data_IF_121087206531
#
_entry.id   IF_121087206531
#
_cell.length_a   1.000
_cell.length_b   1.000
_cell.length_c   1.000
_cell.angle_alpha   90.00
_cell.angle_beta   90.00
_cell.angle_gamma   90.00
#
_symmetry.space_group_name_H-M   'P 1'
#
loop_
_entity.id
_entity.type
_entity.pdbx_description
1 polymer ?
#
# COMPACT_ATOMS: atom_id res chain seq x y z
N UNK A 1 -35.87 37.42 -13.67
CA UNK A 1 -35.99 35.85 -12.72
C UNK A 1 -35.34 34.48 -13.50
N UNK A 2 -35.25 34.53 -14.68
CA UNK A 2 -34.59 33.27 -15.51
C UNK A 2 -33.26 33.27 -15.53
N UNK A 3 -32.44 34.26 -15.35
CA UNK A 3 -31.13 33.89 -15.09
C UNK A 3 -30.31 32.97 -13.93
N UNK A 4 -31.02 33.38 -12.48
CA UNK A 4 -30.63 32.76 -11.35
C UNK A 4 -31.40 30.92 -11.27
N UNK A 5 -32.07 30.94 -12.20
CA UNK A 5 -32.37 29.31 -11.87
C UNK A 5 -31.00 28.44 -12.34
N UNK A 6 -30.57 28.95 -13.79
CA UNK A 6 -29.54 28.38 -14.69
C UNK A 6 -28.37 27.85 -13.94
N UNK A 7 -28.15 29.57 -12.86
CA UNK A 7 -27.07 29.08 -12.47
C UNK A 7 -26.79 28.03 -11.36
N UNK A 8 -27.90 27.92 -10.31
CA UNK A 8 -28.09 27.03 -9.07
C UNK A 8 -28.30 25.45 -10.14
N UNK A 9 -28.67 25.16 -11.46
CA UNK A 9 -28.58 24.00 -11.68
C UNK A 9 -27.39 23.88 -12.03
N UNK A 10 -26.32 24.66 -12.76
CA UNK A 10 -25.25 24.33 -13.02
C UNK A 10 -23.91 24.45 -11.81
N UNK A 11 -24.55 25.12 -10.53
CA UNK A 11 -24.05 24.17 -9.45
C UNK A 11 -24.71 23.21 -8.57
N UNK A 12 -25.30 22.48 -9.04
CA UNK A 12 -26.06 21.31 -8.41
C UNK A 12 -25.42 20.22 -9.59
N UNK A 13 -25.03 20.49 -10.83
CA UNK A 13 -24.70 19.41 -11.53
C UNK A 13 -23.13 19.24 -11.57
N UNK A 14 -22.11 20.05 -11.06
CA UNK A 14 -20.94 20.24 -10.45
C UNK A 14 -20.24 19.29 -9.13
N UNK A 15 -21.64 18.94 -8.63
CA UNK A 15 -21.54 18.19 -7.03
C UNK A 15 -21.66 16.75 -7.55
N UNK A 16 -21.66 16.35 -8.39
CA UNK A 16 -21.95 15.06 -8.86
C UNK A 16 -20.95 13.72 -10.17
N UNK A 17 -19.60 14.07 -9.62
CA UNK A 17 -18.36 13.80 -10.27
C UNK A 17 -16.89 13.29 -8.81
N UNK A 18 -17.91 13.76 -7.78
CA UNK A 18 -17.13 12.73 -6.47
C UNK A 18 -17.28 11.07 -6.85
N UNK A 19 -16.33 10.60 -7.37
CA UNK A 19 -16.64 8.69 -7.42
C UNK A 19 -17.18 8.76 -5.55
N UNK A 20 -17.86 7.69 -5.72
CA UNK A 20 -18.84 7.24 -4.66
C UNK A 20 -17.85 6.61 -3.27
N UNK A 21 -17.68 7.16 -2.67
CA UNK A 21 -16.79 5.91 -1.55
C UNK A 21 -17.30 4.75 -1.45
N UNK A 22 -16.45 3.35 -1.44
CA UNK A 22 -17.11 2.26 -0.94
C UNK A 22 -16.72 2.32 0.25
N UNK A 23 -18.22 2.21 1.08
CA UNK A 23 -18.01 1.52 2.46
C UNK A 23 -17.51 0.26 2.99
N UNK A 24 -16.49 -0.36 2.38
CA UNK A 24 -16.23 -1.61 2.85
C UNK A 24 -15.31 -1.90 3.92
N UNK A 25 -15.90 -2.47 4.83
CA UNK A 25 -14.91 -3.06 6.11
C UNK A 25 -14.13 -3.68 5.88
N UNK A 26 -12.73 -4.09 6.04
CA UNK A 26 -11.89 -5.16 5.49
C UNK A 26 -11.57 -5.32 6.78
N UNK A 27 -11.86 -5.08 7.86
CA UNK A 27 -12.15 -6.22 9.07
C UNK A 27 -12.76 -7.01 10.04
N UNK A 28 -13.80 -6.85 8.52
CA UNK A 28 -15.31 -7.82 8.56
C UNK A 28 -14.44 -9.20 7.53
N UNK A 29 -13.55 -8.75 6.40
CA UNK A 29 -13.27 -9.52 5.45
C UNK A 29 -12.92 -10.68 5.68
N UNK A 30 -13.07 -12.14 5.21
CA UNK A 30 -13.14 -13.37 5.73
C UNK A 30 -11.17 -14.07 5.44
N UNK A 31 -10.73 -13.15 4.78
CA UNK A 31 -9.19 -13.07 4.15
C UNK A 31 -8.66 -12.40 5.20
N UNK A 32 -9.16 -11.47 6.06
CA UNK A 32 -8.25 -10.65 7.12
C UNK A 32 -8.49 -11.01 7.99
N UNK A 33 -9.49 -11.95 8.51
CA UNK A 33 -9.45 -12.62 9.90
C UNK A 33 -8.75 -13.84 9.70
N UNK A 34 -8.94 -14.48 8.63
CA UNK A 34 -8.43 -15.29 8.62
C UNK A 34 -6.55 -15.79 8.62
N UNK A 35 -6.50 -14.46 7.93
CA UNK A 35 -4.59 -14.09 7.97
C UNK A 35 -4.38 -13.96 9.20
N UNK A 36 -4.73 -12.91 10.10
CA UNK A 36 -4.56 -12.67 11.60
C UNK A 36 -5.00 -13.92 12.46
N UNK A 37 -5.48 -15.18 12.33
CA UNK A 37 -5.52 -16.07 12.74
C UNK A 37 -4.15 -16.77 12.76
N UNK A 38 -4.24 -16.34 11.32
CA UNK A 38 -2.54 -17.26 10.80
C UNK A 38 -1.28 -16.30 11.99
N UNK A 39 -1.27 -14.83 12.10
CA UNK A 39 -0.75 -14.13 12.65
C UNK A 39 -0.37 -14.62 13.99
N UNK A 40 -1.59 -14.92 15.23
CA UNK A 40 -1.75 -15.28 16.10
C UNK A 40 -0.95 -16.53 16.57
N UNK A 41 -1.29 -17.14 15.59
CA UNK A 41 -0.32 -18.91 15.69
C UNK A 41 0.95 -18.59 15.03
N UNK A 42 1.72 -17.87 14.61
CA UNK A 42 3.37 -17.22 14.18
C UNK A 42 3.08 -15.79 14.91
N UNK A 43 3.15 -15.51 15.72
CA UNK A 43 3.57 -14.13 16.64
C UNK A 43 5.22 -13.54 16.09
N UNK A 44 4.74 -12.45 16.04
CA UNK A 44 6.31 -11.94 15.56
C UNK A 44 7.40 -12.08 16.68
N UNK A 45 9.29 -11.72 16.82
CA UNK A 45 10.02 -12.01 16.98
C UNK A 45 10.36 -10.40 17.53
N UNK A 46 10.69 -10.23 19.05
CA UNK A 46 11.63 -9.16 18.90
C UNK A 46 12.83 -8.52 18.02
N UNK A 47 12.25 -7.61 17.13
CA UNK A 47 13.33 -7.32 16.54
C UNK A 47 13.51 -7.33 15.31
N UNK A 48 12.41 -8.48 14.24
CA UNK A 48 12.34 -9.22 13.30
C UNK A 48 11.92 -7.96 12.48
N UNK A 49 12.84 -8.19 11.17
CA UNK A 49 12.55 -7.74 10.14
C UNK A 49 10.84 -7.90 9.48
N UNK A 50 10.07 -6.96 9.28
CA UNK A 50 8.71 -7.17 9.27
C UNK A 50 8.61 -6.43 7.67
N UNK A 51 7.86 -7.05 6.66
CA UNK A 51 7.41 -6.35 5.73
C UNK A 51 5.44 -6.40 5.73
N UNK A 52 5.02 -5.24 5.97
CA UNK A 52 3.81 -4.83 6.51
C UNK A 52 3.26 -4.31 5.29
N UNK A 53 2.04 -4.80 4.88
CA UNK A 53 0.84 -4.49 3.51
C UNK A 53 -0.40 -5.25 2.86
N UNK A 54 -0.64 -5.25 2.09
CA UNK A 54 -1.50 -5.70 1.07
C UNK A 54 -1.35 -7.22 0.47
N UNK A 55 -1.89 -7.69 -0.57
CA UNK A 55 -1.40 -8.79 -1.62
C UNK A 55 -0.16 -8.74 -2.21
N UNK A 56 0.28 -7.84 -2.77
CA UNK A 56 1.68 -7.70 -2.62
C UNK A 56 2.81 -7.91 -1.75
N UNK A 57 2.49 -7.46 -0.68
CA UNK A 57 3.25 -8.28 0.28
C UNK A 57 3.52 -9.64 0.70
N UNK A 58 1.63 -9.62 0.73
CA UNK A 58 1.43 -11.27 1.24
C UNK A 58 1.98 -12.66 0.04
N UNK A 59 2.54 -11.96 -1.21
CA UNK A 59 2.70 -12.60 -2.39
C UNK A 59 4.49 -13.15 -1.94
N UNK A 60 5.09 -12.25 -0.94
CA UNK A 60 6.17 -12.34 -1.38
C UNK A 60 6.65 -13.20 -0.40
N UNK A 61 7.89 -14.36 -1.28
CA UNK A 61 8.38 -15.35 -0.12
C UNK A 61 9.70 -14.28 0.66
N UNK A 62 9.61 -13.79 1.60
CA UNK A 62 10.49 -12.78 2.06
C UNK A 62 11.82 -13.63 2.59
N UNK A 63 11.41 -14.66 3.41
CA UNK A 63 12.10 -15.56 4.58
C UNK A 63 12.97 -16.54 3.66
N UNK A 64 12.09 -17.09 2.21
CA UNK A 64 13.65 -17.49 1.41
C UNK A 64 14.11 -16.78 0.28
N UNK A 65 13.71 -15.28 0.04
CA UNK A 65 14.84 -14.85 -0.39
C UNK A 65 15.90 -14.14 0.04
N UNK A 66 15.68 -13.97 2.00
CA UNK A 66 16.47 -13.18 2.77
C UNK A 66 16.65 -14.27 3.50
N UNK A 67 17.18 -15.69 3.55
CA UNK A 67 17.35 -17.00 4.42
C UNK A 67 18.18 -16.70 5.63
N UNK A 68 19.09 -15.41 5.77
CA UNK A 68 19.95 -15.09 7.19
C UNK A 68 19.21 -14.36 7.88
N UNK A 69 18.41 -13.01 7.63
CA UNK A 69 17.85 -12.10 7.97
C UNK A 69 16.11 -12.55 8.23
N UNK A 70 15.72 -13.77 7.36
CA UNK A 70 14.03 -14.49 7.63
C UNK A 70 13.12 -13.31 8.57
N UNK A 71 12.84 -12.38 6.94
CA UNK A 71 12.16 -11.11 7.31
C UNK A 71 10.70 -11.79 7.42
N UNK A 72 9.45 -11.35 8.31
CA UNK A 72 8.76 -11.66 8.78
C UNK A 72 7.52 -11.00 7.42
N UNK A 73 6.34 -12.06 7.06
CA UNK A 73 5.44 -11.39 6.29
C UNK A 73 4.16 -10.98 6.87
N UNK A 74 3.93 -9.90 6.54
CA UNK A 74 2.78 -9.06 7.41
C UNK A 74 1.73 -8.63 6.01
N UNK A 75 1.61 -9.20 5.37
CA UNK A 75 0.88 -8.78 4.10
C UNK A 75 -0.70 -9.41 4.30
N UNK A 76 -1.39 -9.08 3.97
CA UNK A 76 -2.90 -8.87 4.40
C UNK A 76 -3.33 -8.92 2.74
N UNK A 77 -4.30 -9.69 1.80
CA UNK A 77 -5.10 -9.54 0.85
C UNK A 77 -5.90 -8.78 0.53
N UNK A 78 -6.45 -7.28 0.10
CA UNK A 78 -7.25 -6.49 -0.30
C UNK A 78 -7.02 -5.92 0.82
N UNK A 79 -6.24 -5.59 2.19
CA UNK A 79 -5.56 -4.52 3.18
C UNK A 79 -5.09 -3.38 2.53
N UNK A 80 -5.96 -2.38 3.58
CA UNK A 80 -5.73 -1.04 3.01
C UNK A 80 -5.03 -0.09 4.45
N UNK A 81 -5.25 1.03 4.16
CA UNK A 81 -4.50 1.80 5.31
C UNK A 81 -5.58 1.33 6.87
N UNK A 82 -7.03 1.50 6.92
CA UNK A 82 -7.35 1.13 7.99
C UNK A 82 -7.03 -0.09 8.58
N UNK A 83 -7.20 -1.24 7.70
CA UNK A 83 -6.81 -2.70 8.17
C UNK A 83 -5.58 -2.72 8.49
N UNK A 84 -4.49 -2.28 8.07
CA UNK A 84 -3.47 -2.24 8.53
C UNK A 84 -3.12 -1.11 10.19
N UNK A 85 -4.10 -0.43 10.31
CA UNK A 85 -4.58 0.67 11.58
C UNK A 85 -4.88 -0.51 12.73
N UNK A 86 -5.81 -1.20 11.89
CA UNK A 86 -6.58 -2.29 13.00
C UNK A 86 -5.62 -3.09 13.80
N UNK A 87 -4.65 -3.84 13.32
CA UNK A 87 -3.57 -4.89 13.59
C UNK A 87 -1.80 -3.89 13.88
N UNK A 88 -2.05 -2.91 13.95
CA UNK A 88 -0.78 -2.36 14.25
C UNK A 88 0.23 -2.54 15.51
N UNK A 89 -0.72 -2.92 16.58
CA UNK A 89 -0.49 -3.20 18.01
C UNK A 89 0.58 -4.30 18.03
N UNK A 90 0.37 -5.80 17.00
CA UNK A 90 1.50 -6.16 16.61
C UNK A 90 2.98 -6.31 16.51
N UNK A 91 2.93 -4.77 15.63
CA UNK A 91 3.94 -4.19 14.66
C UNK A 91 5.01 -3.82 16.46
N UNK A 92 3.95 -2.85 16.77
CA UNK A 92 4.61 -2.29 17.71
C UNK A 92 4.94 -2.60 18.92
N UNK A 93 4.42 -3.60 19.41
CA UNK A 93 4.80 -4.66 20.48
C UNK A 93 6.25 -5.40 20.24
N UNK A 94 6.17 -6.05 19.15
CA UNK A 94 7.36 -6.50 18.12
C UNK A 94 8.05 -5.88 18.43
N UNK A 95 8.83 -4.78 17.81
CA UNK A 95 9.50 -4.00 17.86
C UNK A 95 10.66 -4.34 16.89
N UNK A 96 9.88 -4.15 15.51
CA UNK A 96 10.90 -4.51 14.71
C UNK A 96 12.14 -3.61 14.50
N UNK A 97 13.37 -4.34 14.20
CA UNK A 97 14.57 -3.67 13.64
C UNK A 97 14.27 -2.74 12.54
N UNK A 98 13.52 -3.16 11.37
CA UNK A 98 13.60 -2.85 10.08
C UNK A 98 11.82 -2.60 9.66
N UNK A 99 11.01 -1.90 9.31
CA UNK A 99 9.75 -2.13 8.77
C UNK A 99 9.49 -1.53 7.45
N UNK A 100 9.10 -2.54 6.80
CA UNK A 100 8.67 -2.10 5.17
C UNK A 100 7.44 -1.89 5.02
N UNK A 101 6.77 -0.80 5.09
CA UNK A 101 5.44 -0.51 4.30
C UNK A 101 4.90 -0.62 2.95
N UNK A 102 4.21 -1.07 2.57
CA UNK A 102 4.22 -1.04 0.87
C UNK A 102 2.15 -1.20 1.09
N UNK A 103 1.46 0.04 1.31
CA UNK A 103 -0.38 0.18 1.21
C UNK A 103 -0.73 1.28 0.58
N UNK A 104 -1.95 1.13 0.26
CA UNK A 104 -2.25 2.35 -0.44
C UNK A 104 -3.44 2.06 -1.94
N UNK A 105 -2.96 1.03 -2.48
CA UNK A 105 -3.54 0.80 -3.57
C UNK A 105 -5.20 -0.02 -3.94
N UNK A 106 -5.32 -0.53 -2.86
CA UNK A 106 -6.88 -1.23 -2.26
C UNK A 106 -7.58 0.21 -1.69
N UNK A 107 -6.74 1.20 -1.01
CA UNK A 107 -7.68 2.78 -0.65
C UNK A 107 -7.94 3.21 -1.70
N UNK A 108 -7.23 3.07 -3.22
CA UNK A 108 -7.93 3.97 -4.37
C UNK A 108 -8.79 3.13 -5.05
N UNK A 109 -9.08 1.35 -4.92
CA UNK A 109 -9.37 0.50 -5.36
C UNK A 109 -10.89 1.15 -4.58
N UNK A 110 -11.22 1.42 -3.48
CA UNK A 110 -12.33 2.06 -2.45
C UNK A 110 -13.28 2.91 -2.73
N UNK A 111 -12.29 4.15 -3.87
CA UNK A 111 -12.14 5.58 -4.19
C UNK A 111 -12.10 6.44 -3.56
N UNK A 112 -11.02 6.02 -2.36
CA UNK A 112 -10.49 6.80 -1.02
C UNK A 112 -9.50 7.88 -1.79
N UNK A 113 -10.02 9.68 -1.83
CA UNK A 113 -8.97 10.22 -2.18
C UNK A 113 -7.73 10.27 -1.12
N UNK A 114 -6.85 11.02 -2.14
CA UNK A 114 -5.07 10.59 -1.90
C UNK A 114 -4.43 11.56 -0.61
N UNK A 115 -5.97 12.05 -0.11
CA UNK A 115 -5.66 13.07 1.62
C UNK A 115 -5.67 11.92 2.43
N UNK A 116 -7.16 11.23 2.03
CA UNK A 116 -7.55 10.23 3.00
C UNK A 116 -6.95 9.26 3.04
N UNK A 117 -6.01 8.76 2.13
CA UNK A 117 -5.11 7.54 2.27
C UNK A 117 -3.93 8.17 3.08
N UNK A 118 -3.41 9.18 2.81
CA UNK A 118 -1.85 9.85 3.24
C UNK A 118 -2.60 9.90 5.27
N UNK A 119 -3.42 10.66 5.48
CA UNK A 119 -4.26 9.97 6.72
C UNK A 119 -3.93 9.14 7.38
N UNK A 120 -4.54 7.89 6.58
CA UNK A 120 -3.96 6.54 7.02
C UNK A 120 -2.56 6.41 7.82
N UNK A 121 -1.65 6.72 5.91
CA UNK A 121 -0.52 6.15 6.22
C UNK A 121 0.11 7.21 6.95
N UNK A 122 0.07 8.00 7.48
CA UNK A 122 0.78 9.35 8.71
C UNK A 122 0.71 8.86 9.66
N UNK A 123 -0.87 8.34 10.19
CA UNK A 123 -1.67 7.56 11.48
C UNK A 123 -0.38 6.67 11.56
N UNK A 124 -0.61 5.19 10.79
CA UNK A 124 0.30 4.12 10.99
C UNK A 124 1.57 4.79 11.18
N UNK A 125 2.31 5.61 10.25
CA UNK A 125 3.62 5.68 10.57
C UNK A 125 3.48 6.11 12.38
N UNK A 126 3.24 7.51 12.70
CA UNK A 126 3.38 8.40 13.84
C UNK A 126 2.81 6.98 14.72
N UNK A 127 1.95 6.10 14.85
CA UNK A 127 2.08 5.38 15.57
C UNK A 127 2.93 3.98 16.29
N UNK A 128 3.58 3.85 14.57
CA UNK A 128 5.51 2.96 15.21
C UNK A 128 6.14 3.95 15.46
N UNK A 129 5.98 5.38 15.37
CA UNK A 129 7.14 5.95 16.15
C UNK A 129 6.86 6.33 17.18
N UNK A 130 6.01 6.73 17.97
CA UNK A 130 5.59 6.93 19.19
C UNK A 130 5.90 5.21 19.80
N UNK A 131 5.63 4.54 19.67
CA UNK A 131 5.14 2.84 19.96
C UNK A 131 6.39 1.88 20.45
N UNK A 132 7.17 2.31 19.13
CA UNK A 132 8.12 1.47 18.87
C UNK A 132 9.79 2.58 17.88
N UNK A 133 9.87 3.36 19.34
CA UNK A 133 11.02 4.17 18.62
C UNK A 133 12.49 4.03 17.83
N UNK A 134 12.33 2.83 18.36
CA UNK A 134 14.09 1.92 17.65
C UNK A 134 13.64 1.41 16.36
N UNK A 135 12.46 0.91 15.86
CA UNK A 135 12.30 0.94 14.28
C UNK A 135 12.22 1.77 13.57
N UNK A 136 13.26 1.33 12.03
CA UNK A 136 13.73 1.64 11.08
C UNK A 136 12.78 1.87 10.12
N UNK A 137 12.10 3.07 9.78
CA UNK A 137 10.54 2.83 8.80
C UNK A 137 11.31 3.14 7.40
N UNK A 138 10.63 1.92 6.60
CA UNK A 138 11.16 2.11 4.92
C UNK A 138 9.34 1.92 4.22
N UNK A 139 8.87 3.36 3.68
CA UNK A 139 8.32 3.34 3.24
C UNK A 139 8.39 3.11 1.14
N UNK A 140 7.70 2.07 0.63
CA UNK A 140 7.27 1.98 -0.39
C UNK A 140 6.70 2.57 -1.35
N UNK A 141 6.80 2.43 -2.55
CA UNK A 141 6.01 3.72 -3.44
C UNK A 141 5.00 2.00 -3.98
N UNK A 142 3.69 2.64 -4.20
CA UNK A 142 2.70 1.90 -5.02
C UNK A 142 3.56 1.60 -6.39
N UNK A 143 3.19 0.44 -6.53
CA UNK A 143 3.68 0.09 -8.35
C UNK A 143 2.81 0.45 -9.24
N UNK A 144 3.39 0.74 -10.36
CA UNK A 144 2.06 0.96 -11.67
C UNK A 144 1.37 -0.32 -11.73
N UNK A 145 0.35 -0.23 -12.02
CA UNK A 145 -0.89 -1.51 -12.79
C UNK A 145 -0.93 -1.29 -14.85
N UNK A 146 -1.59 -2.30 -14.75
CA UNK A 146 -1.57 -2.48 -16.02
C UNK A 146 -3.40 -3.02 -16.48
N UNK A 147 -4.42 -2.74 -16.44
CA UNK A 147 -5.58 -2.80 -16.28
C UNK A 147 -5.98 -3.03 -17.74
N UNK A 148 -5.25 -3.34 -18.71
CA UNK A 148 -5.74 -3.46 -20.34
C UNK A 148 -6.86 -5.01 -20.57
N UNK A 149 -6.52 -5.64 -19.85
CA UNK A 149 -7.93 -6.37 -19.57
C UNK A 149 -8.95 -5.95 -18.74
N UNK A 150 -9.31 -5.01 -18.28
CA UNK A 150 -10.41 -4.33 -17.26
C UNK A 150 -10.71 -4.98 -15.78
N UNK A 151 -9.58 -6.41 -16.10
CA UNK A 151 -9.85 -6.55 -14.27
C UNK A 151 -10.10 -6.72 -13.47
N UNK A 152 -9.46 -5.54 -12.99
CA UNK A 152 -9.81 -4.97 -11.97
C UNK A 152 -10.82 -3.39 -11.63
N UNK A 153 -11.93 -3.24 -12.23
CA UNK A 153 -12.46 -2.80 -12.50
C UNK A 153 -12.47 -1.45 -11.52
N UNK A 154 -12.76 -1.50 -10.28
CA UNK A 154 -12.32 -0.29 -9.55
C UNK A 154 -10.82 0.47 -10.19
N UNK A 155 -9.95 0.08 -10.23
CA UNK A 155 -8.76 0.60 -10.54
C UNK A 155 -8.68 1.25 -12.27
N UNK A 156 -9.34 1.32 -12.95
CA UNK A 156 -9.46 1.78 -14.24
C UNK A 156 -9.28 3.38 -14.43
N UNK A 157 -8.13 3.46 -14.62
CA UNK A 157 -7.74 5.13 -15.01
C UNK A 157 -7.16 5.88 -13.77
N UNK A 158 -6.74 5.02 -12.88
CA UNK A 158 -6.32 5.43 -11.77
C UNK A 158 -4.83 5.95 -11.91
N UNK A 159 -4.11 5.07 -13.06
CA UNK A 159 -2.71 5.26 -13.05
C UNK A 159 -2.16 7.09 -12.51
N UNK A 160 -3.06 7.82 -12.70
CA UNK A 160 -2.43 9.70 -12.49
C UNK A 160 -2.88 9.66 -10.88
N UNK A 161 -3.78 8.72 -10.27
CA UNK A 161 -4.03 9.04 -8.58
C UNK A 161 -2.70 8.52 -8.17
N UNK A 162 -2.52 7.03 -8.43
CA UNK A 162 -0.87 6.58 -7.96
C UNK A 162 0.34 6.94 -8.26
N UNK A 163 0.33 7.84 -9.16
CA UNK A 163 1.33 8.46 -9.46
C UNK A 163 1.46 9.72 -8.16
N UNK A 164 0.17 10.47 -8.13
CA UNK A 164 0.36 11.76 -7.08
C UNK A 164 0.03 11.44 -5.79
N UNK A 165 -0.45 10.06 -5.16
CA UNK A 165 0.09 9.54 -3.97
C UNK A 165 1.39 8.87 -4.05
N UNK A 166 2.04 8.55 -4.74
CA UNK A 166 3.38 8.20 -4.52
C UNK A 166 4.40 9.55 -4.05
N UNK A 167 4.19 10.92 -4.78
CA UNK A 167 4.58 11.98 -4.89
C UNK A 167 4.30 12.78 -3.43
N UNK A 168 3.03 12.38 -2.97
CA UNK A 168 2.43 12.88 -1.62
C UNK A 168 3.20 12.24 -0.10
N UNK A 169 3.59 10.77 -0.69
CA UNK A 169 4.20 9.74 0.34
C UNK A 169 5.62 10.46 0.03
N UNK A 170 6.44 9.95 -0.75
CA UNK A 170 7.84 10.74 -1.21
C UNK A 170 8.27 12.25 -0.26
N UNK A 171 6.89 13.28 -0.91
CA UNK A 171 7.24 13.96 0.36
C UNK A 171 7.28 13.95 1.70
N UNK A 172 6.42 13.55 2.26
CA UNK A 172 5.64 13.37 3.40
C UNK A 172 7.05 12.60 4.19
N UNK A 173 7.47 11.14 3.63
CA UNK A 173 9.08 10.59 4.24
C UNK A 173 10.06 11.35 3.96
N UNK A 174 10.28 12.52 3.29
CA UNK A 174 11.16 13.51 2.75
C UNK A 174 11.11 14.24 4.45
N UNK A 175 9.93 15.22 4.85
CA UNK A 175 9.61 15.74 5.89
C UNK A 175 9.53 15.22 7.21
N UNK A 176 9.73 13.99 7.76
CA UNK A 176 9.79 13.45 8.53
C UNK A 176 11.53 12.43 8.91
N UNK A 177 12.18 12.75 7.79
CA UNK A 177 13.47 11.85 8.06
C UNK A 177 13.59 10.25 7.58
N UNK A 178 12.36 9.99 6.74
CA UNK A 178 11.84 8.45 6.62
C UNK A 178 12.76 8.07 5.29
N UNK A 179 13.12 7.07 4.96
CA UNK A 179 13.62 6.55 3.89
C UNK A 179 12.57 5.93 2.90
N UNK A 180 11.86 6.56 2.06
CA UNK A 180 11.74 6.04 0.73
C UNK A 180 12.06 5.36 -0.10
N UNK A 181 11.69 4.42 -0.75
CA UNK A 181 12.08 3.46 -1.43
C UNK A 181 10.96 3.40 -2.66
N UNK A 182 11.61 4.19 -3.97
CA UNK A 182 10.71 4.18 -4.89
C UNK A 182 11.19 2.90 -6.26
N UNK A 183 10.16 2.22 -5.70
CA UNK A 183 9.45 0.94 -6.80
C UNK A 183 9.41 1.32 -8.06
N UNK A 184 8.45 2.50 -8.01
CA UNK A 184 7.48 2.75 -9.45
C UNK A 184 8.05 2.38 -10.58
N UNK A 185 9.27 3.19 -10.54
CA UNK A 185 10.10 3.38 -11.98
C UNK A 185 10.81 1.97 -12.59
N UNK A 186 10.75 1.11 -11.62
CA UNK A 186 11.25 0.01 -11.80
C UNK A 186 10.16 -0.56 -12.95
N UNK A 187 9.09 -0.92 -12.68
CA UNK A 187 8.18 -1.92 -12.95
C UNK A 187 7.54 -0.89 -14.20
N UNK A 188 7.48 -0.09 -14.69
CA UNK A 188 7.38 0.90 -15.66
C UNK A 188 7.48 -0.15 -17.01
N UNK A 189 7.00 0.34 -18.29
CA UNK A 189 7.46 -0.14 -19.58
C UNK A 189 7.23 0.97 -20.28
N UNK A 190 5.86 1.49 -20.33
CA UNK A 190 5.25 2.74 -20.88
C UNK A 190 4.49 3.74 -19.80
N UNK A 191 3.98 5.06 -20.23
CA UNK A 191 2.70 5.37 -20.19
C UNK A 191 1.98 5.38 -18.41
N UNK A 192 2.77 5.18 -17.64
CA UNK A 192 2.38 4.78 -16.11
C UNK A 192 1.82 2.97 -16.21
N UNK A 193 2.36 2.47 -17.28
CA UNK A 193 1.93 1.12 -17.23
C UNK A 193 2.67 0.13 -16.65
N UNK A 194 2.32 -0.97 -15.52
CA UNK A 194 3.20 -2.10 -15.00
C UNK A 194 3.27 -2.98 -16.29
N UNK A 195 4.66 -2.83 -16.58
CA UNK A 195 5.53 -3.57 -17.55
C UNK A 195 4.50 -5.68 -17.35
N UNK A 196 4.13 -5.91 -18.50
CA UNK A 196 3.82 -7.05 -18.71
C UNK A 196 4.73 -8.43 -18.09
N UNK A 197 5.56 -8.35 -18.44
CA UNK A 197 6.78 -8.99 -18.21
C UNK A 197 6.59 -9.72 -16.54
N UNK A 198 6.50 -8.73 -15.94
CA UNK A 198 6.37 -8.57 -14.47
C UNK A 198 4.99 -9.01 -13.26
N UNK A 199 4.19 -9.34 -14.49
CA UNK A 199 2.79 -9.23 -13.70
C UNK A 199 1.75 -10.63 -14.77
N UNK A 200 0.87 -11.26 -14.12
CA UNK A 200 0.08 -12.31 -15.25
C UNK A 200 -1.41 -11.57 -14.55
N UNK A 201 -1.74 -10.61 -14.15
CA UNK A 201 -3.28 -10.18 -13.80
C UNK A 201 -2.86 -8.63 -14.41
N UNK A 202 -1.87 -8.07 -14.12
CA UNK A 202 -1.95 -6.12 -14.30
C UNK A 202 -1.95 -5.49 -12.76
N UNK A 203 -1.63 -6.02 -11.91
CA UNK A 203 -1.76 -5.85 -10.39
C UNK A 203 -0.88 -6.58 -9.48
N UNK A 204 -0.69 -7.91 -9.73
CA UNK A 204 -0.08 -9.04 -8.53
C UNK A 204 1.52 -9.28 -9.53
N UNK A 205 2.33 -9.43 -8.70
CA UNK A 205 3.72 -9.68 -9.42
C UNK A 205 3.98 -10.71 -9.64
N UNK A 206 4.48 -11.44 -10.33
CA UNK A 206 5.23 -12.98 -10.83
C UNK A 206 6.67 -13.09 -10.37
N UNK A 207 7.16 -14.39 -10.40
CA UNK A 207 8.75 -13.99 -9.69
C UNK A 207 9.56 -13.85 -10.60
N UNK A 208 9.43 -12.66 -11.85
CA UNK A 208 10.42 -11.78 -11.83
C UNK A 208 10.08 -11.02 -11.57
N UNK A 209 8.57 -10.12 -11.23
CA UNK A 209 8.44 -9.16 -10.93
C UNK A 209 9.19 -8.79 -9.58
N UNK A 210 9.00 -10.11 -8.15
CA UNK A 210 9.49 -9.91 -7.27
C UNK A 210 11.45 -9.77 -7.32
N UNK A 211 11.97 -10.34 -8.19
CA UNK A 211 13.10 -10.22 -8.64
C UNK A 211 13.58 -9.09 -8.49
N UNK A 212 13.04 -7.91 -9.04
CA UNK A 212 13.25 -6.80 -9.04
C UNK A 212 12.91 -6.13 -7.59
N UNK A 213 11.54 -6.61 -7.35
CA UNK A 213 11.92 -6.01 -5.60
C UNK A 213 12.84 -6.28 -4.65
N UNK A 214 13.11 -7.34 -4.86
CA UNK A 214 13.98 -7.99 -4.24
C UNK A 214 15.66 -7.22 -4.28
N UNK A 215 16.04 -6.53 -5.62
CA UNK A 215 17.33 -6.01 -6.00
C UNK A 215 16.97 -4.65 -5.69
N UNK A 216 15.89 -3.88 -5.16
CA UNK A 216 15.86 -2.86 -5.05
C UNK A 216 16.10 -2.68 -2.88
N UNK A 217 15.84 -3.83 -2.29
CA UNK A 217 15.99 -3.50 -0.72
C UNK A 217 17.20 -4.46 -0.27
N UNK A 218 17.49 -5.07 -1.15
CA UNK A 218 18.44 -6.22 -0.75
C UNK A 218 19.88 -5.52 -0.30
N UNK A 219 20.51 -4.08 -0.10
CA UNK A 219 21.32 -3.81 0.26
C UNK A 219 20.89 -3.09 1.76
N UNK A 220 19.51 -3.11 1.83
CA UNK A 220 19.00 -2.48 2.88
C UNK A 220 18.73 -3.36 4.19
N UNK A 221 18.75 -4.60 3.51
CA UNK A 221 18.15 -5.77 4.44
C UNK A 221 19.23 -6.59 4.94
N UNK A 222 20.22 -6.52 4.22
CA UNK A 222 21.46 -7.40 4.28
C UNK A 222 22.53 -5.96 4.84
#
# INVERSE_FOLDING_TARGET
>A
MKFKIILLIYMLLSLHVMGQEIDENILENQTYIDRMAYFRNNPLKQGQIVFLGNSLTQGGKWDEYFPIQKPANRGIAGDNTLGILGRLHEIIEAKPSKLFILTGINDISLGRSNEKIMIGIKSIIYQVKAGSPTTEIFVQSLLPINNENNRYKRLLNKEKQIERLNKDIHRFCKEENIVFINLYPSFLISKRKLNAKYTGDGLHLNEDGYTIWIEKIRTIIE
#
